data_IF_952961871097
#
_entry.id   IF_952961871097
#
_cell.length_a   1.000
_cell.length_b   1.000
_cell.length_c   1.000
_cell.angle_alpha   90.00
_cell.angle_beta   90.00
_cell.angle_gamma   90.00
#
_symmetry.space_group_name_H-M   'P 1'
#
loop_
_entity.id
_entity.type
_entity.pdbx_description
1 polymer ?
#
# COMPACT_ATOMS: atom_id res chain seq x y z
N UNK A 1 -9.23 -0.28 -36.02
CA UNK A 1 -9.82 -0.52 -35.45
C UNK A 1 -9.53 0.02 -33.99
N UNK A 2 -10.36 1.18 -33.37
CA UNK A 2 -9.60 1.81 -32.12
C UNK A 2 -9.74 1.15 -30.69
N UNK A 3 -8.76 1.21 -30.13
CA UNK A 3 -7.83 0.80 -29.24
C UNK A 3 -8.97 0.67 -27.94
N UNK A 4 -9.51 -0.45 -27.33
CA UNK A 4 -10.77 -0.03 -25.77
C UNK A 4 -10.48 0.67 -25.76
N UNK A 5 -10.88 1.87 -25.19
CA UNK A 5 -11.26 3.14 -24.23
C UNK A 5 -11.75 2.53 -22.78
N UNK A 6 -10.42 2.83 -21.67
CA UNK A 6 -11.09 2.79 -20.25
C UNK A 6 -12.22 4.24 -20.54
N UNK A 7 -13.42 3.44 -19.40
CA UNK A 7 -14.67 4.05 -19.38
C UNK A 7 -13.18 5.30 -18.31
N UNK A 8 -14.50 6.78 -18.09
CA UNK A 8 -13.65 7.71 -16.75
C UNK A 8 -13.83 7.02 -15.65
N UNK A 9 -14.94 6.52 -15.14
CA UNK A 9 -14.76 5.97 -13.90
C UNK A 9 -13.43 4.61 -13.71
N UNK A 10 -12.99 4.17 -14.97
CA UNK A 10 -11.77 2.96 -14.69
C UNK A 10 -10.66 4.34 -14.82
N UNK A 11 -10.63 5.21 -15.69
CA UNK A 11 -9.44 6.13 -15.32
C UNK A 11 -9.43 6.16 -14.28
N UNK A 12 -10.52 7.00 -13.76
CA UNK A 12 -10.41 7.75 -12.44
C UNK A 12 -9.85 6.81 -11.25
N UNK A 13 -10.34 5.50 -11.29
CA UNK A 13 -9.91 3.96 -10.68
C UNK A 13 -8.10 4.06 -10.98
N UNK A 14 -7.84 3.70 -11.83
CA UNK A 14 -6.63 3.89 -12.18
C UNK A 14 -5.59 4.46 -11.60
N UNK A 15 -6.08 5.53 -11.61
CA UNK A 15 -5.22 6.99 -11.37
C UNK A 15 -4.60 7.18 -9.89
N UNK A 16 -6.37 6.71 -8.66
CA UNK A 16 -6.47 6.72 -7.61
C UNK A 16 -5.54 5.58 -7.25
N UNK A 17 -5.28 4.22 -7.95
CA UNK A 17 -4.35 3.11 -7.51
C UNK A 17 -3.15 3.48 -7.39
N UNK A 18 -2.54 4.03 -8.62
CA UNK A 18 -1.47 4.39 -8.63
C UNK A 18 -1.03 5.38 -7.78
N UNK A 19 -1.93 6.18 -7.15
CA UNK A 19 -1.39 7.05 -5.81
C UNK A 19 -1.09 6.26 -5.12
N UNK A 20 -1.96 5.58 -4.63
CA UNK A 20 -2.12 4.44 -3.62
C UNK A 20 -0.11 3.58 -3.48
N UNK A 21 0.19 3.22 -4.93
CA UNK A 21 1.28 2.57 -5.08
C UNK A 21 2.49 3.62 -5.03
N UNK A 22 2.58 4.60 -5.44
CA UNK A 22 3.37 5.72 -4.54
C UNK A 22 3.45 5.93 -2.86
N UNK A 23 2.74 5.95 -2.53
CA UNK A 23 2.63 6.11 -0.94
C UNK A 23 3.37 4.37 -0.77
N UNK A 24 2.98 3.25 -1.14
CA UNK A 24 3.31 2.13 -0.90
C UNK A 24 4.64 1.91 -1.06
N UNK A 25 5.12 2.81 -2.08
CA UNK A 25 6.82 3.01 -2.38
C UNK A 25 7.31 3.50 -1.37
N UNK A 26 6.88 4.96 -0.90
CA UNK A 26 7.35 5.39 0.11
C UNK A 26 7.62 4.58 1.92
N UNK A 27 6.25 3.91 1.60
CA UNK A 27 6.50 2.83 2.83
C UNK A 27 7.66 1.65 2.54
N UNK A 28 7.91 1.50 1.22
CA UNK A 28 8.62 0.29 0.83
C UNK A 28 10.39 0.52 1.11
N UNK A 29 10.93 1.89 0.96
CA UNK A 29 11.68 3.04 1.38
C UNK A 29 12.04 3.07 2.86
N UNK A 30 10.93 3.47 3.70
CA UNK A 30 10.70 3.64 5.06
C UNK A 30 11.09 2.40 5.70
N UNK A 31 10.74 0.76 5.51
CA UNK A 31 11.10 -0.37 5.79
C UNK A 31 12.47 -0.31 5.55
N UNK A 32 13.00 -0.39 4.64
CA UNK A 32 13.96 -0.55 3.86
C UNK A 32 15.54 0.18 4.96
N UNK A 33 15.01 1.32 5.27
CA UNK A 33 15.72 2.16 6.20
C UNK A 33 15.79 2.00 7.54
N UNK A 34 14.28 1.17 8.11
CA UNK A 34 14.47 0.45 8.96
C UNK A 34 15.29 -0.84 9.26
N UNK A 35 15.43 -1.09 8.32
CA UNK A 35 16.20 -2.88 8.22
C UNK A 35 17.58 -2.24 8.14
N UNK A 36 18.30 -1.21 7.60
CA UNK A 36 19.74 -0.71 7.18
C UNK A 36 20.11 -0.24 8.45
N UNK A 37 19.37 0.54 9.70
CA UNK A 37 19.49 0.95 10.25
C UNK A 37 19.30 0.01 11.73
N UNK A 38 19.42 -1.21 11.94
CA UNK A 38 19.01 -2.19 13.00
C UNK A 38 19.78 -1.96 14.09
N UNK A 39 21.35 -1.37 13.83
CA UNK A 39 22.34 -0.90 14.90
C UNK A 39 22.10 0.38 15.34
N UNK A 40 21.44 0.96 14.97
CA UNK A 40 20.98 2.29 15.28
C UNK A 40 20.43 2.33 16.82
N UNK A 41 19.88 3.49 17.44
CA UNK A 41 19.36 4.13 18.78
C UNK A 41 18.10 3.61 18.85
N UNK A 42 17.78 2.79 19.54
CA UNK A 42 16.32 2.51 19.98
C UNK A 42 15.31 4.34 18.88
N UNK A 43 15.78 5.31 19.58
CA UNK A 43 14.83 6.57 19.24
C UNK A 43 15.01 6.55 17.91
N UNK A 44 16.01 6.08 17.11
CA UNK A 44 15.60 6.00 15.61
C UNK A 44 14.76 4.68 15.01
N UNK A 45 14.99 3.71 15.68
CA UNK A 45 13.90 2.74 15.55
C UNK A 45 12.81 3.00 15.51
N UNK A 46 12.28 3.84 16.71
CA UNK A 46 10.78 4.22 16.92
C UNK A 46 10.83 5.61 15.64
N UNK A 47 11.23 6.47 15.53
CA UNK A 47 10.87 7.05 14.85
C UNK A 47 10.29 6.71 13.26
N UNK A 48 11.28 5.84 12.63
CA UNK A 48 10.66 5.17 11.47
C UNK A 48 9.80 4.33 11.15
N UNK A 49 9.56 3.38 12.83
CA UNK A 49 8.08 2.97 13.10
C UNK A 49 6.96 3.54 12.80
N UNK A 50 7.10 5.07 13.39
CA UNK A 50 6.37 5.70 13.94
C UNK A 50 5.96 6.31 12.16
N UNK A 51 6.99 7.31 11.53
CA UNK A 51 6.44 7.22 10.00
C UNK A 51 6.22 5.93 8.27
N UNK A 52 6.60 4.76 9.42
CA UNK A 52 5.86 3.95 8.17
C UNK A 52 4.50 3.92 8.55
N UNK A 53 4.23 3.64 9.98
CA UNK A 53 2.69 4.17 10.63
C UNK A 53 1.79 4.79 9.96
N UNK A 54 2.01 6.13 9.96
CA UNK A 54 1.51 7.31 9.43
C UNK A 54 1.31 7.30 7.81
N UNK A 55 2.08 6.85 7.17
CA UNK A 55 1.70 6.19 5.57
C UNK A 55 1.00 5.85 5.22
N UNK A 56 0.92 4.44 6.06
CA UNK A 56 -0.01 3.18 5.90
C UNK A 56 -1.20 3.81 6.41
N UNK A 57 -1.49 4.70 7.40
CA UNK A 57 -2.36 5.45 7.87
C UNK A 57 -3.35 6.11 7.00
N UNK A 58 -2.90 7.09 6.49
CA UNK A 58 -2.95 7.54 5.26
C UNK A 58 -3.30 6.81 3.63
N UNK A 59 -2.86 5.79 3.82
CA UNK A 59 -2.80 5.12 2.19
C UNK A 59 -4.39 4.15 3.30
N UNK A 60 -4.20 3.89 4.22
CA UNK A 60 -5.94 3.26 4.46
C UNK A 60 -7.25 4.22 4.55
N UNK A 61 -6.76 5.38 4.96
CA UNK A 61 -7.70 6.06 4.64
C UNK A 61 -8.40 6.44 3.38
N UNK A 62 -7.06 6.68 2.51
CA UNK A 62 -7.40 6.91 0.90
C UNK A 62 -8.49 5.68 0.24
N UNK A 63 -7.68 4.47 1.12
CA UNK A 63 -8.36 3.44 0.54
C UNK A 63 -9.92 3.07 0.58
N UNK A 64 -10.29 3.50 1.81
CA UNK A 64 -11.79 3.09 2.40
C UNK A 64 -12.22 4.81 1.76
N UNK A 65 -12.10 5.46 1.52
CA UNK A 65 -12.70 6.10 0.45
C UNK A 65 -12.84 6.34 -0.60
N UNK A 66 -12.06 4.88 -1.80
CA UNK A 66 -12.01 5.06 -2.75
C UNK A 66 -12.90 3.55 -2.77
N UNK A 67 -13.55 2.72 -1.39
CA UNK A 67 -14.09 1.78 -1.30
C UNK A 67 -13.22 0.30 -2.07
N UNK A 68 -11.93 0.17 -1.59
CA UNK A 68 -10.63 -0.41 -1.58
C UNK A 68 -10.67 -1.20 -0.14
N UNK A 69 -11.74 -1.83 0.21
CA UNK A 69 -11.25 -2.82 1.91
C UNK A 69 -10.59 -3.63 1.93
N UNK A 70 -9.78 -4.21 1.03
CA UNK A 70 -8.60 -5.06 1.75
C UNK A 70 -7.41 -4.06 0.92
N UNK A 71 -7.36 -3.55 0.87
CA UNK A 71 -5.88 -2.72 1.07
C UNK A 71 -5.94 -1.87 2.19
N UNK A 72 -7.59 -1.29 2.54
CA UNK A 72 -7.91 -0.71 3.65
C UNK A 72 -7.52 -1.37 4.98
N UNK A 73 -7.64 -2.44 5.18
CA UNK A 73 -7.62 -3.41 6.33
C UNK A 73 -6.41 -3.65 6.55
N UNK A 74 -5.76 -4.27 5.22
CA UNK A 74 -4.40 -4.60 5.14
C UNK A 74 -3.36 -3.35 5.84
N UNK A 75 -3.47 -2.16 5.23
CA UNK A 75 -2.91 -0.80 5.79
C UNK A 75 -3.24 -0.60 7.06
N UNK A 76 -4.54 -0.73 7.63
CA UNK A 76 -4.50 -0.38 9.18
C UNK A 76 -3.99 -1.38 9.79
N UNK A 77 -3.80 -2.81 9.51
CA UNK A 77 -2.89 -3.53 10.31
C UNK A 77 -1.80 -3.35 10.61
N UNK A 78 -1.22 -3.09 9.07
CA UNK A 78 0.62 -3.11 9.16
C UNK A 78 0.68 -1.74 10.01
N UNK A 79 0.14 -0.93 9.94
CA UNK A 79 0.07 0.78 10.77
C UNK A 79 0.24 0.39 12.69
N UNK A 80 -0.62 -0.31 12.25
CA UNK A 80 -0.85 -1.11 14.34
C UNK A 80 0.72 -1.60 14.31
N UNK A 81 1.19 -2.33 13.74
CA UNK A 81 2.54 -3.31 13.67
C UNK A 81 3.51 -2.59 13.80
N UNK A 82 3.49 -1.64 12.70
CA UNK A 82 4.64 -0.87 12.77
C UNK A 82 5.33 0.57 13.95
N UNK A 83 4.10 0.51 14.92
CA UNK A 83 3.75 1.12 15.79
C UNK A 83 3.67 0.14 17.52
N UNK A 84 4.20 -0.72 17.10
CA UNK A 84 4.28 -1.98 18.23
C UNK A 84 5.72 -2.14 18.93
N UNK A 85 5.69 -1.98 20.10
CA UNK A 85 7.13 -2.48 20.96
C UNK A 85 7.76 -3.45 20.87
N UNK A 86 7.03 -4.29 19.94
CA UNK A 86 7.54 -5.61 19.64
C UNK A 86 9.10 -5.82 18.81
N UNK A 87 10.08 -7.04 19.21
CA UNK A 87 11.21 -7.27 18.52
C UNK A 87 11.30 -6.55 17.58
N UNK A 88 12.40 -6.13 16.74
CA UNK A 88 12.74 -5.56 15.61
C UNK A 88 12.44 -6.23 14.60
N UNK A 89 13.08 -7.78 14.44
CA UNK A 89 13.12 -8.86 13.70
C UNK A 89 11.81 -9.02 13.49
N UNK A 90 11.18 -9.34 13.88
CA UNK A 90 9.40 -9.90 13.81
C UNK A 90 8.55 -8.27 13.54
N UNK A 91 8.88 -7.33 13.48
CA UNK A 91 8.47 -6.31 12.95
C UNK A 91 8.42 -5.95 11.27
N UNK A 92 9.82 -6.24 11.26
CA UNK A 92 10.12 -6.27 9.73
C UNK A 92 9.54 -6.92 8.90
N UNK A 93 9.79 -8.65 9.74
CA UNK A 93 8.96 -9.54 8.69
C UNK A 93 7.68 -9.42 8.47
N UNK A 94 7.24 -8.64 9.65
CA UNK A 94 5.36 -8.37 9.70
C UNK A 94 5.11 -7.15 8.42
N UNK A 95 6.47 -6.15 8.64
CA UNK A 95 5.78 -5.10 7.27
C UNK A 95 6.33 -5.71 5.96
N UNK A 96 7.61 -6.45 6.12
CA UNK A 96 7.88 -7.02 4.98
C UNK A 96 7.11 -8.15 3.71
N UNK A 97 6.03 -9.04 4.40
CA UNK A 97 5.28 -9.53 4.04
C UNK A 97 3.98 -8.94 3.85
N UNK A 98 3.35 -7.74 5.00
CA UNK A 98 2.63 -7.17 4.33
C UNK A 98 2.68 -6.13 3.38
N UNK A 99 3.77 -5.50 3.03
CA UNK A 99 4.26 -4.72 1.70
C UNK A 99 4.21 -5.38 0.86
N UNK A 100 4.24 -6.60 0.47
CA UNK A 100 4.56 -7.57 -0.64
C UNK A 100 2.99 -8.01 -0.69
N UNK A 101 1.99 -8.00 0.26
CA UNK A 101 0.86 -8.25 0.16
C UNK A 101 -0.02 -7.59 -0.52
N UNK A 102 0.48 -5.95 -0.15
CA UNK A 102 0.03 -4.54 -0.08
C UNK A 102 0.48 -4.63 -1.86
N UNK A 103 1.26 -4.95 -2.29
CA UNK A 103 2.21 -4.82 -3.85
C UNK A 103 1.09 -5.62 -4.62
N UNK A 104 0.83 -6.70 -4.62
CA UNK A 104 0.08 -7.90 -4.94
C UNK A 104 -1.54 -7.58 -5.29
N UNK A 105 -2.18 -6.85 -4.35
CA UNK A 105 -3.59 -6.23 -4.09
C UNK A 105 -3.57 -5.14 -4.89
N UNK A 106 -2.77 -3.94 -4.87
CA UNK A 106 -3.06 -3.00 -6.02
C UNK A 106 -2.85 -3.33 -7.12
N UNK A 107 -1.42 -4.16 -7.42
CA UNK A 107 -1.15 -4.96 -8.67
C UNK A 107 -2.54 -5.14 -9.72
N UNK A 108 -3.02 -6.50 -8.77
CA UNK A 108 -4.66 -7.00 -9.01
C UNK A 108 -5.68 -6.07 -9.52
N UNK A 109 -5.60 -4.89 -8.56
CA UNK A 109 -6.56 -3.73 -8.91
C UNK A 109 -6.39 -3.03 -9.75
N UNK A 110 -4.71 -2.78 -10.13
CA UNK A 110 -4.77 -1.62 -11.56
C UNK A 110 -4.91 -2.40 -12.64
N UNK A 111 -4.89 -4.04 -12.80
CA UNK A 111 -4.97 -4.23 -13.86
C UNK A 111 -6.29 -4.93 -14.08
N UNK A 112 -7.50 -5.01 -13.24
CA UNK A 112 -9.10 -5.26 -13.02
C UNK A 112 -9.43 -3.56 -13.25
N UNK A 113 -8.57 -2.02 -13.36
CA UNK A 113 -9.36 -1.16 -13.35
C UNK A 113 -8.91 -0.41 -14.93
N UNK A 114 -7.65 -1.19 -15.43
CA UNK A 114 -6.75 -0.74 -16.80
C UNK A 114 -7.75 -1.82 -17.84
N UNK A 115 -8.02 -3.36 -17.32
CA UNK A 115 -8.79 -3.77 -18.06
C UNK A 115 -9.97 -3.52 -19.02
N UNK A 116 -10.05 -3.18 -20.24
CA UNK A 116 -11.48 -2.76 -20.79
C UNK A 116 -12.54 -3.36 -20.58
N UNK A 117 -13.87 -2.86 -20.58
CA UNK A 117 -14.67 -4.18 -19.91
C UNK A 117 -15.58 -4.25 -21.73
N UNK A 118 -15.49 -5.97 -21.76
CA UNK A 118 -16.15 -6.32 -22.67
C UNK A 118 -17.45 -5.94 -23.89
N UNK A 119 -17.28 -5.48 -24.71
CA UNK A 119 -18.57 -5.25 -25.27
C UNK A 119 -19.38 -6.24 -25.10
N UNK A 120 -20.96 -5.82 -24.00
CA UNK A 120 -21.87 -6.69 -24.32
C UNK A 120 -23.13 -7.18 -25.17
N UNK A 121 -23.29 -7.80 -25.56
CA UNK A 121 -24.30 -8.33 -27.13
C UNK A 121 -25.42 -7.84 -26.03
N UNK A 122 -25.91 -6.87 -26.51
CA UNK A 122 -27.38 -6.47 -26.09
C UNK A 122 -28.41 -7.32 -26.45
#
# INVERSE_FOLDING_TARGET
MADPKLTPLQAERAQQIQEFQKSLARVKKLVSELESSRAARPQVLQDLGSQIARELSRLRARAVGASIGTVADLAGQLSVAANRSSGLLMKLRTLNDGVASLTFQLDRALTAATTPEPNRPE
#
